data_IF_311939779869
#
_entry.id   IF_311939779869
#
_cell.length_a   1.000
_cell.length_b   1.000
_cell.length_c   1.000
_cell.angle_alpha   90.00
_cell.angle_beta   90.00
_cell.angle_gamma   90.00
#
_symmetry.space_group_name_H-M   'P 1'
#
loop_
_entity.id
_entity.type
_entity.pdbx_description
1 polymer ?
#
# COMPACT_ATOMS: atom_id res chain seq x y z
N UNK A 1 -8.52 1.28 2.86
CA UNK A 1 -6.96 2.29 2.95
C UNK A 1 -6.94 3.36 3.50
N UNK A 2 -6.37 4.30 3.74
CA UNK A 2 -6.00 5.45 4.36
C UNK A 2 -5.02 6.21 3.83
N UNK A 3 -5.04 7.49 3.11
CA UNK A 3 -4.32 8.11 2.67
C UNK A 3 -3.91 9.23 3.70
N UNK A 4 -3.20 9.84 3.68
CA UNK A 4 -2.76 11.75 4.40
C UNK A 4 -2.21 12.44 3.49
N UNK A 5 -3.44 13.20 3.35
CA UNK A 5 -3.62 14.05 2.33
C UNK A 5 -2.61 15.86 3.10
N UNK A 6 -1.86 16.31 2.29
CA UNK A 6 -1.18 17.78 2.72
C UNK A 6 -1.87 18.61 1.73
N UNK A 7 -2.11 19.57 2.04
CA UNK A 7 -2.48 20.98 1.39
C UNK A 7 -1.89 22.11 2.17
N UNK A 8 -0.91 22.55 0.94
CA UNK A 8 -0.41 23.66 1.18
C UNK A 8 -1.63 24.98 0.42
N UNK A 9 -1.56 26.18 1.05
CA UNK A 9 -2.43 27.38 0.62
C UNK A 9 -0.70 27.86 -0.61
N UNK A 10 -1.34 28.50 -1.58
CA UNK A 10 -0.32 29.34 -2.58
C UNK A 10 -0.97 30.92 -2.50
N UNK A 11 0.35 31.82 -2.47
CA UNK A 11 -0.25 33.44 -2.77
C UNK A 11 -0.37 33.15 -4.43
N UNK A 12 -1.41 33.91 -4.90
CA UNK A 12 -1.07 34.05 -6.72
C UNK A 12 0.54 34.91 -7.09
N UNK A 13 0.80 35.79 -6.49
CA UNK A 13 2.38 35.96 -6.45
C UNK A 13 3.38 35.12 -6.53
N UNK A 14 3.15 34.08 -5.35
CA UNK A 14 4.10 32.68 -5.73
C UNK A 14 3.43 32.03 -6.78
N UNK A 15 2.36 31.55 -6.97
CA UNK A 15 2.29 31.03 -8.36
C UNK A 15 2.66 31.44 -9.57
N UNK A 16 2.53 32.69 -9.89
CA UNK A 16 3.04 33.36 -10.63
C UNK A 16 4.82 33.49 -11.02
N UNK A 17 5.56 33.86 -9.77
CA UNK A 17 7.04 33.46 -9.83
C UNK A 17 7.14 32.24 -10.00
N UNK A 18 6.54 31.06 -9.20
CA UNK A 18 7.28 29.33 -9.65
C UNK A 18 6.29 29.41 -11.29
N UNK A 19 5.61 29.84 -11.85
CA UNK A 19 5.22 30.15 -12.93
C UNK A 19 6.06 30.33 -14.37
N UNK A 20 6.77 31.32 -13.87
CA UNK A 20 7.75 31.93 -14.28
C UNK A 20 8.99 31.25 -14.41
N UNK A 21 9.42 31.08 -13.49
CA UNK A 21 10.34 30.05 -13.68
C UNK A 21 10.69 28.52 -14.05
N UNK A 22 9.01 28.22 -14.29
CA UNK A 22 8.68 26.85 -15.13
C UNK A 22 9.31 26.91 -16.13
N UNK A 23 8.48 27.98 -17.07
CA UNK A 23 8.42 28.42 -18.26
C UNK A 23 10.04 28.58 -18.97
N UNK A 24 10.86 29.67 -17.21
CA UNK A 24 11.94 29.46 -18.41
C UNK A 24 12.83 28.56 -18.01
N UNK A 25 12.82 27.51 -17.00
CA UNK A 25 13.74 26.51 -17.12
C UNK A 25 13.26 25.31 -17.91
N UNK A 26 11.51 25.04 -18.16
CA UNK A 26 11.60 23.50 -19.00
C UNK A 26 11.44 23.80 -20.47
N UNK A 27 11.44 25.34 -20.63
CA UNK A 27 11.90 25.80 -22.41
C UNK A 27 12.74 24.64 -22.86
N UNK A 28 12.10 23.74 -23.41
CA UNK A 28 12.96 22.63 -23.99
C UNK A 28 13.60 23.51 -25.68
N UNK A 29 14.40 23.94 -25.90
CA UNK A 29 15.16 24.49 -26.86
C UNK A 29 14.92 24.42 -28.47
N UNK A 30 13.37 24.69 -28.50
CA UNK A 30 12.99 24.93 -29.99
C UNK A 30 13.48 26.68 -30.08
N UNK A 31 12.79 26.69 -31.63
CA UNK A 31 12.89 27.89 -32.56
C UNK A 31 12.15 29.31 -31.94
N UNK A 32 10.31 28.15 -31.33
CA UNK A 32 9.69 29.40 -30.96
C UNK A 32 9.58 29.06 -28.92
N UNK A 33 10.56 29.42 -28.41
CA UNK A 33 10.90 29.40 -27.26
C UNK A 33 10.93 30.20 -26.66
N UNK A 34 9.82 30.95 -25.88
CA UNK A 34 9.45 32.20 -25.27
C UNK A 34 10.53 33.15 -24.68
N UNK A 35 11.06 33.79 -25.02
CA UNK A 35 12.57 34.73 -24.72
C UNK A 35 12.52 34.51 -22.98
N UNK A 36 13.84 34.26 -22.16
CA UNK A 36 13.91 34.38 -20.91
C UNK A 36 13.27 35.55 -20.58
N UNK A 37 12.17 35.50 -19.58
CA UNK A 37 11.87 37.18 -19.11
C UNK A 37 12.37 37.09 -17.71
N UNK A 38 13.15 38.37 -17.06
CA UNK A 38 13.75 38.31 -15.55
C UNK A 38 12.82 38.16 -15.04
N UNK A 39 13.14 37.44 -14.19
CA UNK A 39 12.77 36.64 -12.70
C UNK A 39 13.14 37.82 -11.94
N UNK A 40 11.74 38.05 -11.50
CA UNK A 40 11.68 39.13 -10.52
C UNK A 40 10.98 38.58 -9.09
N UNK A 41 11.75 38.29 -7.74
CA UNK A 41 10.75 37.51 -6.83
C UNK A 41 10.77 38.84 -5.47
N UNK A 42 10.35 38.37 -4.61
CA UNK A 42 10.09 39.22 -3.23
C UNK A 42 11.31 39.89 -2.41
N UNK A 43 12.72 38.87 -2.77
CA UNK A 43 13.64 39.12 -2.10
C UNK A 43 15.15 40.45 -2.72
N UNK A 44 15.10 41.20 -1.87
CA UNK A 44 16.28 42.25 -2.55
C UNK A 44 16.67 42.78 -1.65
N UNK A 45 18.28 42.87 -1.97
CA UNK A 45 19.88 43.74 -1.77
C UNK A 45 19.39 45.08 -1.07
N UNK A 46 19.75 45.31 0.21
CA UNK A 46 19.33 46.48 0.96
C UNK A 46 20.74 47.99 0.62
N UNK A 47 21.51 47.24 0.11
CA UNK A 47 22.75 48.39 -0.25
C UNK A 47 22.57 48.49 -1.53
N UNK A 48 22.09 47.64 -2.45
CA UNK A 48 22.03 47.97 -4.04
C UNK A 48 20.82 47.63 -4.09
N UNK A 49 19.68 48.20 -4.67
CA UNK A 49 18.01 47.85 -5.31
C UNK A 49 18.29 47.97 -6.89
N UNK A 50 19.48 47.77 -7.40
CA UNK A 50 19.60 48.06 -8.75
C UNK A 50 20.13 46.32 -8.86
N UNK A 51 20.74 46.03 -7.85
CA UNK A 51 21.60 44.64 -8.03
C UNK A 51 20.02 43.66 -8.45
N UNK A 52 20.13 42.77 -9.13
CA UNK A 52 18.92 41.68 -9.50
C UNK A 52 19.26 40.89 -8.61
N UNK A 53 18.10 40.24 -7.75
CA UNK A 53 18.13 39.14 -6.87
C UNK A 53 17.34 38.01 -7.42
N UNK A 54 17.39 37.00 -7.62
CA UNK A 54 16.78 35.78 -7.49
C UNK A 54 16.58 34.97 -6.01
N UNK A 55 14.80 34.65 -6.40
CA UNK A 55 14.47 34.06 -5.29
C UNK A 55 13.08 35.16 -4.58
N UNK A 56 11.89 33.61 -4.62
CA UNK A 56 10.59 33.77 -3.90
C UNK A 56 10.70 33.27 -2.17
N UNK A 57 10.03 33.96 -1.43
CA UNK A 57 9.83 33.40 0.07
C UNK A 57 8.64 33.43 0.18
N UNK A 58 8.10 32.37 0.06
CA UNK A 58 6.68 31.86 0.35
C UNK A 58 6.50 31.83 1.96
N UNK A 59 5.19 31.83 2.62
CA UNK A 59 4.92 31.47 4.25
C UNK A 59 3.32 30.76 3.81
N UNK A 60 3.04 29.84 4.28
CA UNK A 60 2.46 28.76 3.97
C UNK A 60 1.98 28.03 5.53
N UNK A 61 0.43 28.28 4.99
CA UNK A 61 -0.43 27.08 6.37
C UNK A 61 -0.60 25.77 5.84
N UNK A 62 -0.11 24.81 6.07
CA UNK A 62 -0.56 23.46 5.77
C UNK A 62 -1.86 22.76 6.84
N UNK A 63 -2.49 22.49 5.86
CA UNK A 63 -3.63 21.46 6.18
C UNK A 63 -3.42 20.26 5.97
N UNK A 64 -4.03 19.13 7.01
CA UNK A 64 -3.93 17.51 7.27
C UNK A 64 -5.29 17.49 7.30
N UNK A 65 -5.02 16.26 6.38
CA UNK A 65 -6.65 15.33 6.16
C UNK A 65 -6.35 13.61 5.42
N UNK A 66 -6.36 12.94 6.86
CA UNK A 66 -6.34 11.95 7.12
C UNK A 66 -7.74 11.51 5.91
N UNK A 67 -8.31 10.85 4.77
CA UNK A 67 -9.19 10.20 4.05
C UNK A 67 -9.06 8.56 4.03
N UNK A 68 -10.22 8.01 4.55
CA UNK A 68 -10.34 6.62 5.02
C UNK A 68 -11.02 6.35 3.20
N UNK A 69 -10.39 5.30 2.63
CA UNK A 69 -10.85 4.74 1.33
C UNK A 69 -11.20 3.21 1.59
N UNK A 70 -12.67 3.02 1.54
CA UNK A 70 -13.31 1.55 1.38
C UNK A 70 -13.42 0.97 0.05
N UNK A 71 -13.86 0.20 -0.20
CA UNK A 71 -14.20 -0.69 -1.37
C UNK A 71 -15.85 0.12 -1.86
N UNK A 72 -16.98 0.83 -1.12
CA UNK A 72 -17.33 1.70 -1.42
C UNK A 72 -17.26 2.73 -2.33
N UNK A 73 -16.00 3.34 -1.67
CA UNK A 73 -15.81 4.86 -2.31
C UNK A 73 -15.12 4.27 -3.99
N UNK A 74 -15.01 3.19 -4.22
CA UNK A 74 -13.97 3.33 -5.43
C UNK A 74 -15.64 2.53 -6.41
N UNK A 75 -15.80 3.41 -7.21
CA UNK A 75 -16.51 3.70 -8.37
C UNK A 75 -16.24 2.13 -9.61
N UNK A 76 -16.26 0.79 -8.65
CA UNK A 76 -15.55 -0.37 -9.66
C UNK A 76 -16.87 -0.84 -10.31
N UNK A 77 -16.52 -1.56 -11.41
CA UNK A 77 -17.63 -3.02 -11.74
C UNK A 77 -18.29 -3.79 -10.67
N UNK A 78 -19.08 -3.99 -10.79
CA UNK A 78 -19.73 -5.19 -9.92
C UNK A 78 -19.02 -6.47 -9.87
N UNK A 79 -18.50 -6.68 -11.09
CA UNK A 79 -17.56 -8.43 -10.59
C UNK A 79 -15.91 -7.88 -10.36
N UNK A 80 -15.62 -6.39 -9.92
CA UNK A 80 -14.19 -6.17 -9.93
C UNK A 80 -13.77 -7.66 -8.86
N UNK A 81 -12.75 -8.10 -9.31
CA UNK A 81 -11.94 -8.79 -7.80
C UNK A 81 -10.66 -8.56 -7.82
N UNK A 82 -10.60 -7.88 -6.48
CA UNK A 82 -9.15 -7.54 -6.36
C UNK A 82 -8.23 -8.53 -6.39
N UNK A 83 -6.79 -8.69 -7.20
CA UNK A 83 -6.12 -9.39 -6.90
C UNK A 83 -5.61 -9.39 -5.48
N UNK A 84 -5.07 -10.93 -5.00
CA UNK A 84 -5.48 -11.26 -3.38
C UNK A 84 -4.42 -12.25 -3.80
N UNK A 85 -3.14 -12.34 -2.69
CA UNK A 85 -2.00 -13.43 -2.74
C UNK A 85 -2.93 -14.44 -2.44
N UNK A 86 -4.12 -14.77 -1.81
CA UNK A 86 -4.98 -16.05 -1.35
C UNK A 86 -5.79 -16.66 -2.67
N UNK A 87 -5.66 -16.19 -4.25
CA UNK A 87 -6.90 -16.39 -4.55
C UNK A 87 -7.01 -17.75 -4.56
N UNK A 88 -5.49 -18.96 -4.37
CA UNK A 88 -5.45 -20.08 -4.96
C UNK A 88 -5.35 -20.89 -3.11
N UNK A 89 -6.02 -20.15 -2.30
CA UNK A 89 -5.87 -20.92 -1.16
C UNK A 89 -7.13 -21.53 -0.75
N UNK A 90 -7.25 -22.77 -0.87
CA UNK A 90 -8.57 -23.59 0.13
C UNK A 90 -8.22 -24.28 1.24
N UNK A 91 -9.23 -24.28 2.38
CA UNK A 91 -9.42 -25.01 3.36
C UNK A 91 -8.97 -26.52 3.77
N UNK A 92 -9.57 -26.89 2.39
CA UNK A 92 -9.07 -28.25 2.38
C UNK A 92 -8.06 -28.84 1.34
N UNK A 93 -7.20 -28.28 1.16
CA UNK A 93 -6.18 -28.51 0.01
C UNK A 93 -5.30 -29.62 0.76
N UNK A 94 -5.15 -29.75 2.00
CA UNK A 94 -4.30 -30.49 2.37
C UNK A 94 -5.33 -31.66 3.31
N UNK A 95 -5.65 -32.92 3.30
CA UNK A 95 -6.21 -33.76 4.10
C UNK A 95 -5.70 -34.55 4.53
N UNK A 96 -5.52 -35.03 5.51
CA UNK A 96 -4.67 -36.23 6.17
C UNK A 96 -6.70 -37.55 6.84
N UNK A 97 -6.52 -37.85 5.82
CA UNK A 97 -7.90 -39.08 6.67
C UNK A 97 -6.93 -40.48 7.40
N UNK A 98 -7.47 -40.52 8.69
CA UNK A 98 -6.75 -41.44 9.71
C UNK A 98 -7.51 -42.88 9.29
N UNK A 99 -7.29 -43.84 8.79
CA UNK A 99 -7.83 -45.10 8.94
C UNK A 99 -6.87 -45.72 10.30
N UNK A 100 -8.04 -46.76 10.69
CA UNK A 100 -7.91 -46.99 12.13
C UNK A 100 -7.27 -48.64 11.87
N UNK A 101 -6.76 -49.00 10.43
CA UNK A 101 -6.26 -50.05 9.95
C UNK A 101 -5.19 -50.00 8.81
N UNK A 102 -4.64 -48.30 8.59
CA UNK A 102 -3.85 -48.04 7.68
C UNK A 102 -2.44 -48.34 8.45
N UNK A 103 -1.63 -49.44 7.90
CA UNK A 103 -0.45 -49.74 8.09
C UNK A 103 0.86 -48.41 8.12
N UNK A 104 0.53 -47.80 7.42
CA UNK A 104 1.03 -46.72 7.22
C UNK A 104 0.49 -45.31 8.18
N UNK A 105 -0.61 -45.40 8.61
CA UNK A 105 -0.90 -44.33 9.53
C UNK A 105 -0.03 -44.16 10.55
N UNK A 106 0.30 -43.12 10.97
CA UNK A 106 1.11 -42.59 11.63
C UNK A 106 0.63 -42.56 13.58
N UNK A 107 0.43 -43.42 14.35
CA UNK A 107 -0.05 -43.52 15.36
C UNK A 107 -0.38 -41.61 15.99
N UNK A 108 -1.77 -41.74 16.78
CA UNK A 108 -2.31 -40.20 17.19
C UNK A 108 -1.09 -39.97 18.19
N UNK A 109 -0.25 -38.82 18.33
CA UNK A 109 -0.53 -37.59 17.55
C UNK A 109 0.19 -37.15 16.51
N UNK A 110 0.40 -38.27 15.67
CA UNK A 110 1.50 -37.93 14.72
C UNK A 110 0.56 -37.92 13.10
N UNK A 111 0.82 -36.60 12.30
CA UNK A 111 0.29 -36.49 11.05
C UNK A 111 1.62 -36.32 10.10
N UNK A 112 1.11 -37.17 8.78
CA UNK A 112 2.30 -36.95 7.96
C UNK A 112 2.02 -35.92 7.53
N UNK A 113 1.32 -35.36 6.84
CA UNK A 113 1.39 -34.02 5.89
C UNK A 113 2.29 -32.92 6.84
N UNK A 114 1.66 -33.01 8.02
CA UNK A 114 2.16 -31.59 9.01
C UNK A 114 3.43 -32.12 9.65
N UNK A 115 4.05 -33.30 9.02
CA UNK A 115 5.69 -33.47 9.42
C UNK A 115 6.46 -31.93 8.89
N UNK A 116 5.34 -31.92 7.34
CA UNK A 116 6.18 -30.57 6.59
C UNK A 116 5.87 -29.34 7.04
N UNK A 117 6.93 -28.31 7.81
CA UNK A 117 6.70 -27.53 8.63
C UNK A 117 5.68 -26.04 7.92
N UNK A 118 5.73 -26.09 6.81
CA UNK A 118 5.05 -25.39 4.91
C UNK A 118 3.63 -25.75 5.15
N UNK A 119 3.45 -26.98 6.18
CA UNK A 119 1.30 -27.08 6.18
C UNK A 119 1.18 -27.04 7.39
N UNK A 120 0.35 -26.17 7.56
CA UNK A 120 -0.24 -25.93 8.89
C UNK A 120 -1.87 -26.13 9.57
N UNK A 121 -1.80 -27.49 10.20
CA UNK A 121 -3.03 -27.58 10.91
C UNK A 121 -3.83 -26.68 11.24
N UNK A 122 -5.25 -26.93 10.25
CA UNK A 122 -6.49 -26.07 10.52
C UNK A 122 -7.34 -26.63 11.41
N UNK A 123 -8.13 -27.71 11.24
CA UNK A 123 -9.04 -28.11 12.13
C UNK A 123 -8.93 -29.49 11.94
N UNK A 124 -9.88 -30.26 12.44
CA UNK A 124 -10.17 -31.50 12.75
C UNK A 124 -11.38 -32.37 11.56
N UNK A 125 -11.13 -33.13 10.80
CA UNK A 125 -12.78 -34.04 10.16
C UNK A 125 -12.99 -34.64 10.85
N UNK A 126 -14.30 -34.70 10.75
CA UNK A 126 -15.45 -35.46 12.40
C UNK A 126 -16.31 -35.96 11.25
N UNK A 127 -16.58 -37.42 11.06
CA UNK A 127 -17.60 -37.99 11.27
C UNK A 127 -18.03 -39.17 11.60
N UNK A 128 -19.52 -39.28 11.77
CA UNK A 128 -20.46 -39.93 13.03
C UNK A 128 -19.59 -39.78 14.16
N UNK A 129 -19.59 -38.49 14.81
CA UNK A 129 -18.90 -38.46 16.11
C UNK A 129 -17.69 -38.91 16.11
N UNK A 130 -16.79 -39.29 15.45
CA UNK A 130 -15.31 -39.30 15.26
C UNK A 130 -14.80 -38.63 14.67
N UNK A 131 -13.12 -38.93 15.33
CA UNK A 131 -12.20 -38.07 13.95
C UNK A 131 -11.93 -39.04 13.41
N UNK A 132 -11.77 -38.13 12.02
CA UNK A 132 -11.21 -39.00 10.79
C UNK A 132 -10.60 -38.32 10.05
N UNK A 133 -9.43 -37.29 10.36
CA UNK A 133 -9.05 -36.74 10.04
C UNK A 133 -8.56 -35.08 10.33
N UNK A 134 -7.62 -34.33 9.57
CA UNK A 134 -7.38 -33.34 9.92
C UNK A 134 -7.15 -32.50 8.29
N UNK A 135 -7.71 -31.60 8.79
CA UNK A 135 -7.43 -30.35 7.47
C UNK A 135 -6.69 -29.19 7.59
N UNK A 136 -6.03 -28.93 6.55
CA UNK A 136 -5.28 -27.72 6.36
C UNK A 136 -4.47 -27.31 5.15
N UNK A 137 -3.66 -26.32 5.62
CA UNK A 137 -3.36 -25.71 4.09
C UNK A 137 -1.87 -25.45 3.86
N UNK A 138 -1.26 -24.60 3.02
CA UNK A 138 -0.12 -24.22 3.34
C UNK A 138 0.50 -23.09 4.14
N UNK A 139 1.54 -23.16 4.31
CA UNK A 139 1.54 -21.39 5.57
C UNK A 139 1.58 -20.27 4.42
N UNK A 140 1.47 -19.92 3.43
CA UNK A 140 1.02 -18.72 2.63
C UNK A 140 -0.50 -18.49 2.95
N UNK A 141 -1.66 -19.78 3.18
CA UNK A 141 -2.44 -19.56 3.41
C UNK A 141 -3.21 -19.21 4.59
N UNK A 142 -2.66 -19.99 5.61
CA UNK A 142 -2.67 -20.40 7.07
C UNK A 142 -2.23 -19.11 7.54
N UNK A 143 -0.92 -18.93 7.60
CA UNK A 143 -0.04 -18.12 8.65
C UNK A 143 -0.32 -16.74 8.24
N UNK A 144 -1.00 -15.61 9.35
CA UNK A 144 -1.05 -14.50 8.96
C UNK A 144 -0.16 -13.79 9.62
N UNK A 145 1.27 -14.45 9.96
CA UNK A 145 2.41 -13.65 9.74
C UNK A 145 3.21 -13.39 8.99
N UNK A 146 2.87 -13.93 7.52
CA UNK A 146 3.81 -13.87 6.53
C UNK A 146 2.67 -12.78 5.74
N UNK A 147 2.27 -12.09 5.98
CA UNK A 147 1.10 -10.53 5.49
C UNK A 147 0.32 -10.27 6.08
N UNK A 148 0.19 -10.13 7.51
CA UNK A 148 -0.25 -9.80 8.67
C UNK A 148 0.64 -8.78 9.83
N UNK A 149 0.36 -7.79 10.64
CA UNK A 149 1.18 -7.51 11.53
C UNK A 149 -0.18 -7.52 12.90
N UNK A 150 0.86 -7.73 13.89
CA UNK A 150 0.28 -7.46 15.03
C UNK A 150 0.30 -6.48 15.52
N UNK A 151 0.67 -5.34 15.15
CA UNK A 151 1.05 -3.84 15.44
C UNK A 151 0.03 -2.85 14.94
N UNK A 152 -0.73 -2.35 15.76
CA UNK A 152 -2.23 -1.47 15.07
C UNK A 152 -1.49 -0.40 14.39
N UNK A 153 -1.88 -0.12 13.34
CA UNK A 153 -1.61 1.01 12.71
C UNK A 153 -1.66 2.18 13.28
N UNK A 154 -1.40 3.33 13.37
CA UNK A 154 -1.47 4.61 13.71
C UNK A 154 -2.93 5.67 13.08
N UNK A 155 -3.73 5.01 12.20
CA UNK A 155 -4.83 5.47 11.33
C UNK A 155 -5.90 4.25 12.00
N UNK A 156 -5.94 3.50 12.73
CA UNK A 156 -7.09 2.47 13.43
C UNK A 156 -7.02 2.84 14.51
#
# INVERSE_FOLDING_TARGET
YSVLVSQYAETAAEFAYYELLRKNTEAVGTLNDPLPTQLTGNVYRLDNTTEPVLGYVGAHTVQYKRLFIDRANLALPVDWQFDTPYKGCTVDSLAETLYPYDPLSVPYPRTRVFVIPQNIPLDVRISRGFIVGYIGSSSECADCRIRGSNIKPSYW
#
